data_IF_337821152381
#
_entry.id   IF_337821152381
#
_cell.length_a   1.000
_cell.length_b   1.000
_cell.length_c   1.000
_cell.angle_alpha   90.00
_cell.angle_beta   90.00
_cell.angle_gamma   90.00
#
_symmetry.space_group_name_H-M   'P 1'
#
loop_
_entity.id
_entity.type
_entity.pdbx_description
1 polymer ?
#
# COMPACT_ATOMS: atom_id res chain seq x y z
N UNK A 1 -9.35 21.22 18.71
CA UNK A 1 -10.15 19.70 18.33
C UNK A 1 -9.87 19.73 16.61
N UNK A 2 -8.78 19.16 16.48
CA UNK A 2 -9.05 19.01 14.85
C UNK A 2 -9.81 17.91 14.47
N UNK A 3 -10.70 17.99 13.66
CA UNK A 3 -12.14 17.42 13.23
C UNK A 3 -10.99 16.05 12.33
N UNK A 4 -11.23 14.84 13.32
CA UNK A 4 -10.62 13.45 12.92
C UNK A 4 -11.32 13.20 11.55
N UNK A 5 -10.29 13.23 10.28
CA UNK A 5 -10.99 12.55 9.01
C UNK A 5 -11.58 11.86 8.96
N UNK A 6 -12.91 11.42 8.79
CA UNK A 6 -13.86 10.41 7.80
C UNK A 6 -13.06 9.60 6.67
N UNK A 7 -12.04 9.07 6.83
CA UNK A 7 -11.44 8.57 6.12
C UNK A 7 -11.92 7.14 5.17
N UNK A 8 -12.97 6.97 5.80
CA UNK A 8 -14.31 5.56 5.46
C UNK A 8 -14.66 6.46 4.12
N UNK A 9 -15.47 7.84 3.97
CA UNK A 9 -16.23 8.20 3.43
C UNK A 9 -15.43 8.87 2.10
N UNK A 10 -14.23 9.32 2.62
CA UNK A 10 -13.38 9.96 1.88
C UNK A 10 -13.08 9.45 0.64
N UNK A 11 -12.34 7.98 0.70
CA UNK A 11 -11.64 6.99 -0.25
C UNK A 11 -13.36 6.66 -0.95
N UNK A 12 -14.07 5.52 -0.38
CA UNK A 12 -15.83 4.88 -0.68
C UNK A 12 -16.31 6.42 -1.93
N UNK A 13 -16.73 8.05 -1.16
CA UNK A 13 -16.70 8.29 -2.94
C UNK A 13 -15.79 8.52 -3.75
N UNK A 14 -14.79 8.28 -3.42
CA UNK A 14 -13.63 8.65 -5.00
C UNK A 14 -13.16 7.36 -5.60
N UNK A 15 -13.40 6.53 -4.63
CA UNK A 15 -12.90 4.83 -5.47
C UNK A 15 -14.09 3.47 -5.61
N UNK A 16 -13.96 2.36 -6.29
CA UNK A 16 -14.75 1.21 -6.05
C UNK A 16 -14.10 1.02 -4.29
N UNK A 17 -15.89 0.74 -3.84
CA UNK A 17 -15.99 0.42 -2.08
C UNK A 17 -14.90 -0.37 -2.02
N UNK A 18 -14.42 -1.22 -2.48
CA UNK A 18 -13.38 -2.70 -2.44
C UNK A 18 -12.21 -2.20 -1.83
N UNK A 19 -11.72 -1.39 -2.77
CA UNK A 19 -10.90 -0.32 -2.74
C UNK A 19 -10.49 0.53 -2.00
N UNK A 20 -11.63 1.83 -1.50
CA UNK A 20 -11.85 2.45 -0.95
C UNK A 20 -11.78 2.05 0.35
N UNK A 21 -12.30 1.04 0.64
CA UNK A 21 -12.21 0.17 2.43
C UNK A 21 -10.43 0.09 2.64
N UNK A 22 -10.25 -0.67 1.77
CA UNK A 22 -8.68 -0.85 1.78
C UNK A 22 -8.02 0.43 2.29
N UNK A 23 -7.71 1.33 1.23
CA UNK A 23 -7.20 2.81 1.42
C UNK A 23 -7.76 3.46 2.48
N UNK A 24 -9.00 3.51 3.22
CA UNK A 24 -9.29 3.80 4.40
C UNK A 24 -8.85 3.80 5.44
N UNK A 25 -8.92 1.91 5.49
CA UNK A 25 -7.72 1.52 6.54
C UNK A 25 -6.71 1.87 6.77
N UNK A 26 -5.82 1.51 5.51
CA UNK A 26 -4.50 2.17 5.53
C UNK A 26 -4.34 3.71 5.96
N UNK A 27 -4.96 4.84 5.61
CA UNK A 27 -4.72 5.97 6.00
C UNK A 27 -4.48 6.41 7.45
N UNK A 28 -5.64 5.57 7.89
CA UNK A 28 -5.61 5.92 9.70
C UNK A 28 -4.32 5.18 10.05
N UNK A 29 -3.54 4.67 9.26
CA UNK A 29 -1.65 4.14 9.86
C UNK A 29 -1.15 5.10 9.96
N UNK A 30 -0.98 6.09 8.71
CA UNK A 30 0.09 7.22 9.02
C UNK A 30 -0.90 8.11 9.91
N UNK A 31 -1.82 8.41 10.49
CA UNK A 31 -2.05 9.08 10.95
C UNK A 31 -1.14 10.18 12.52
N UNK A 32 -0.65 8.41 12.99
CA UNK A 32 0.44 9.04 14.21
C UNK A 32 1.57 8.81 13.62
N UNK A 33 2.33 8.53 11.97
CA UNK A 33 3.44 8.64 12.18
C UNK A 33 4.01 10.01 11.32
N UNK A 34 5.36 9.67 11.84
CA UNK A 34 6.38 10.78 11.22
C UNK A 34 6.60 10.66 10.11
N UNK A 35 6.47 11.96 9.43
CA UNK A 35 6.88 11.60 8.14
C UNK A 35 7.88 13.17 7.63
N UNK A 36 9.30 12.72 7.93
CA UNK A 36 10.05 14.32 7.64
C UNK A 36 10.37 14.66 6.11
N UNK A 37 10.16 15.70 6.10
CA UNK A 37 10.63 16.11 4.68
C UNK A 37 12.07 16.48 4.84
N UNK A 38 12.77 15.78 3.54
CA UNK A 38 12.12 15.53 2.41
C UNK A 38 11.58 14.19 1.90
N UNK A 39 10.01 13.98 1.33
CA UNK A 39 9.41 12.45 1.68
C UNK A 39 9.09 12.58 0.49
N UNK A 40 9.50 10.70 0.01
CA UNK A 40 9.72 10.04 -1.00
C UNK A 40 8.20 8.97 -0.88
N UNK A 41 7.38 9.32 -2.25
CA UNK A 41 6.42 8.31 -2.04
C UNK A 41 6.69 7.16 -3.03
N UNK A 42 7.19 6.26 -3.19
CA UNK A 42 7.32 5.34 -4.03
C UNK A 42 5.93 4.19 -4.55
N UNK A 43 5.70 4.52 -5.83
CA UNK A 43 4.82 4.31 -6.50
C UNK A 43 3.44 4.92 -6.12
N UNK A 44 3.37 5.98 -6.01
CA UNK A 44 2.56 7.09 -6.07
C UNK A 44 1.13 7.15 -6.99
N UNK A 45 1.28 6.85 -8.04
CA UNK A 45 0.13 5.90 -8.68
C UNK A 45 -0.71 7.02 -9.15
N UNK A 46 -2.53 7.15 -9.17
CA UNK A 46 -2.88 8.36 -9.41
C UNK A 46 -2.79 9.44 -8.57
N UNK A 47 -2.21 9.45 -7.51
CA UNK A 47 -1.99 10.28 -5.98
C UNK A 47 -2.78 10.59 -5.14
N UNK A 48 -4.31 9.78 -5.58
CA UNK A 48 -5.50 9.81 -5.06
C UNK A 48 -5.66 9.34 -3.35
N UNK A 49 -4.30 8.39 -2.67
CA UNK A 49 -3.86 7.94 -1.75
C UNK A 49 -3.60 8.91 -0.65
N UNK A 50 -2.37 9.50 -1.46
CA UNK A 50 -1.76 10.60 -0.69
C UNK A 50 -2.79 11.76 -0.79
N UNK A 51 -3.44 12.47 -1.56
CA UNK A 51 -4.62 13.64 -1.56
C UNK A 51 -5.69 13.66 -0.26
N UNK A 52 -5.80 12.33 0.08
CA UNK A 52 -7.32 11.87 1.08
C UNK A 52 -6.68 11.69 2.13
N UNK A 53 -5.56 11.13 2.33
CA UNK A 53 -4.64 10.68 3.24
C UNK A 53 -3.67 12.20 4.08
N UNK A 54 -2.84 12.47 3.37
CA UNK A 54 -1.69 13.61 4.02
C UNK A 54 -2.26 14.94 3.86
N UNK A 55 -2.18 15.96 4.57
CA UNK A 55 -2.62 17.18 5.00
C UNK A 55 -1.26 17.59 4.10
N UNK A 56 -0.29 17.91 4.62
CA UNK A 56 0.84 18.21 4.23
C UNK A 56 0.89 17.77 2.47
N UNK A 57 2.47 18.35 1.99
CA UNK A 57 2.39 18.27 0.40
C UNK A 57 3.64 17.07 0.64
N UNK A 58 3.71 16.27 -0.21
CA UNK A 58 4.45 15.28 -0.34
C UNK A 58 5.75 15.90 -1.46
N UNK A 59 6.89 15.84 -1.24
CA UNK A 59 7.93 15.89 -2.29
C UNK A 59 8.19 15.66 -3.29
N UNK A 60 7.90 14.11 -3.11
CA UNK A 60 8.80 13.62 -4.57
C UNK A 60 7.65 12.25 -4.68
N UNK A 61 6.21 12.14 -5.60
CA UNK A 61 5.98 11.04 -6.36
C UNK A 61 6.52 10.39 -7.48
N UNK A 62 7.03 9.09 -7.22
CA UNK A 62 7.61 8.34 -8.47
C UNK A 62 6.70 6.99 -8.92
N UNK A 63 6.45 7.12 -9.92
CA UNK A 63 6.17 5.63 -10.82
C UNK A 63 6.41 5.24 -12.09
N UNK A 64 6.23 4.38 -12.33
CA UNK A 64 6.72 3.79 -13.82
C UNK A 64 5.75 4.34 -14.94
N UNK A 65 4.97 4.75 -14.26
CA UNK A 65 3.20 4.98 -15.36
C UNK A 65 3.06 6.25 -15.64
N UNK A 66 3.33 6.24 -16.76
CA UNK A 66 2.74 7.82 -17.63
C UNK A 66 0.95 8.06 -17.19
N UNK A 67 0.39 7.24 -17.41
CA UNK A 67 -1.08 7.61 -17.20
C UNK A 67 -1.50 8.35 -15.30
N UNK A 68 -1.06 6.92 -14.62
CA UNK A 68 -1.25 7.42 -13.37
C UNK A 68 -0.50 8.25 -12.75
N UNK A 69 0.88 8.59 -13.10
CA UNK A 69 1.20 10.28 -12.85
C UNK A 69 0.43 11.33 -13.46
N UNK A 70 0.17 11.36 -14.59
CA UNK A 70 -0.68 12.14 -15.18
C UNK A 70 -1.91 12.66 -13.90
N UNK A 71 -2.71 11.59 -13.91
CA UNK A 71 -3.99 11.97 -12.81
C UNK A 71 -3.63 12.32 -12.32
N UNK A 72 -2.36 12.13 -11.19
CA UNK A 72 -1.80 12.76 -10.13
C UNK A 72 -1.76 13.99 -9.77
N UNK A 73 -1.47 14.94 -11.35
CA UNK A 73 -0.99 16.14 -11.05
C UNK A 73 -2.28 16.74 -10.80
N UNK A 74 -3.68 16.54 -10.57
CA UNK A 74 -4.97 17.07 -10.46
C UNK A 74 -5.09 17.34 -8.86
N UNK A 75 -4.36 16.34 -8.45
CA UNK A 75 -4.70 16.77 -6.73
C UNK A 75 -3.56 17.84 -6.39
N UNK A 76 -2.62 18.18 -6.92
CA UNK A 76 -1.67 19.06 -6.47
C UNK A 76 -0.78 18.43 -4.77
N UNK A 77 -0.87 17.65 -4.70
CA UNK A 77 -0.08 16.68 -3.67
C UNK A 77 1.21 16.74 -3.59
N UNK A 78 1.92 16.57 -4.63
CA UNK A 78 2.98 16.18 -4.74
C UNK A 78 3.73 17.64 -5.21
N UNK A 79 5.04 18.33 -4.64
CA UNK A 79 5.93 18.95 -5.74
C UNK A 79 6.45 18.87 -6.60
N UNK A 80 6.89 17.53 -6.98
CA UNK A 80 7.17 16.77 -7.97
C UNK A 80 7.07 15.48 -8.44
N UNK A 81 6.31 15.37 -9.59
CA UNK A 81 6.16 13.95 -9.59
C UNK A 81 7.47 13.36 -10.98
N UNK A 82 7.88 12.23 -10.98
CA UNK A 82 8.67 11.65 -11.56
C UNK A 82 7.98 10.51 -12.13
N UNK A 83 8.08 10.14 -13.39
CA UNK A 83 7.99 8.97 -13.82
C UNK A 83 9.23 8.32 -14.04
N UNK A 84 9.38 7.15 -13.58
CA UNK A 84 10.67 6.43 -13.00
C UNK A 84 10.52 5.11 -13.13
N UNK A 85 11.29 3.69 -12.82
CA UNK A 85 11.24 2.87 -12.10
C UNK A 85 11.56 2.60 -10.92
N UNK A 86 11.03 2.18 -9.83
CA UNK A 86 11.55 2.40 -8.88
C UNK A 86 13.00 1.43 -8.16
N UNK A 87 13.35 0.45 -9.47
CA UNK A 87 14.85 0.02 -8.90
C UNK A 87 15.79 1.03 -9.52
N UNK A 88 15.81 1.86 -10.33
CA UNK A 88 16.35 2.79 -10.18
C UNK A 88 15.95 4.69 -10.68
N UNK A 89 16.40 5.01 -9.09
CA UNK A 89 15.69 6.20 -9.51
C UNK A 89 16.46 7.41 -9.12
N UNK A 90 15.61 8.85 -9.87
CA UNK A 90 17.13 9.60 -10.60
C UNK A 90 16.91 10.82 -9.55
N UNK A 91 17.58 10.15 -8.11
CA UNK A 91 17.97 11.05 -7.30
C UNK A 91 19.19 11.05 -6.59
N UNK A 92 19.64 11.88 -6.05
CA UNK A 92 20.52 11.58 -5.30
C UNK A 92 20.91 10.74 -3.94
N UNK A 93 21.76 9.79 -3.50
CA UNK A 93 21.73 9.04 -2.26
C UNK A 93 21.80 10.04 -0.82
N UNK A 94 20.66 9.57 0.09
CA UNK A 94 20.35 9.80 1.38
C UNK A 94 19.98 11.28 1.18
N UNK A 95 19.20 11.64 -0.16
CA UNK A 95 18.36 13.06 -0.39
C UNK A 95 17.42 13.12 0.30
N UNK A 96 16.41 11.72 0.67
CA UNK A 96 15.01 11.91 1.46
C UNK A 96 15.30 11.50 2.97
N UNK A 97 13.97 12.67 3.73
CA UNK A 97 14.34 12.32 5.34
C UNK A 97 13.02 10.98 5.39
N UNK A 98 12.28 10.55 4.67
CA UNK A 98 11.56 9.39 4.98
C UNK A 98 11.02 9.11 3.35
N UNK A 99 10.47 7.87 3.35
CA UNK A 99 9.38 7.30 2.57
C UNK A 99 8.78 6.27 2.93
N UNK A 100 7.36 6.70 1.61
CA UNK A 100 6.05 5.26 1.65
C UNK A 100 6.11 4.71 0.84
N UNK A 101 5.60 3.15 0.60
CA UNK A 101 5.06 2.76 -0.44
C UNK A 101 3.67 2.14 -0.21
N UNK A 102 2.44 2.46 -0.52
CA UNK A 102 1.26 1.82 0.24
C UNK A 102 0.72 1.10 -0.97
N UNK A 103 0.70 0.09 -0.33
CA UNK A 103 0.16 -1.38 -1.12
C UNK A 103 0.74 -1.00 -3.42
N UNK A 104 1.83 -1.08 -2.98
CA UNK A 104 2.54 -1.42 -4.23
C UNK A 104 3.67 -2.75 -4.63
N UNK A 105 4.49 -3.14 -3.43
CA UNK A 105 5.98 -3.97 -3.31
C UNK A 105 5.34 -5.03 -3.60
N UNK A 106 4.06 -5.59 -3.23
CA UNK A 106 3.30 -6.89 -3.88
C UNK A 106 3.14 -7.12 -5.57
N UNK A 107 3.21 -5.55 -6.03
CA UNK A 107 2.95 -6.03 -7.91
C UNK A 107 3.80 -6.02 -8.10
N UNK A 108 5.41 -5.57 -8.00
CA UNK A 108 6.52 -5.41 -8.25
C UNK A 108 7.65 -6.81 -8.68
N UNK A 109 7.16 -7.57 -9.51
CA UNK A 109 8.01 -8.41 -9.72
C UNK A 109 9.55 -8.60 -8.50
N UNK A 110 10.48 -7.30 -8.90
CA UNK A 110 11.79 -7.02 -8.57
C UNK A 110 11.64 -6.35 -7.65
N UNK A 111 10.83 -6.91 -6.12
CA UNK A 111 10.94 -5.86 -5.33
C UNK A 111 12.18 -5.85 -4.45
N UNK A 112 13.35 -6.58 -4.68
CA UNK A 112 14.43 -6.41 -3.71
C UNK A 112 15.26 -4.96 -4.61
N UNK A 113 15.46 -4.58 -6.10
CA UNK A 113 15.92 -4.36 -6.21
C UNK A 113 15.29 -2.53 -6.19
N UNK A 114 13.64 -2.39 -5.86
CA UNK A 114 13.00 -1.04 -5.05
C UNK A 114 13.37 -0.79 -3.98
N UNK A 115 13.65 -1.96 -2.68
CA UNK A 115 13.71 -1.87 -1.42
C UNK A 115 15.50 -1.12 -1.76
N UNK A 116 16.75 -1.88 -2.50
CA UNK A 116 17.79 -1.45 -2.38
C UNK A 116 17.86 -0.27 -2.91
N UNK A 117 17.16 0.55 -3.60
CA UNK A 117 17.12 1.88 -4.18
C UNK A 117 17.04 2.93 -3.58
N UNK A 118 15.36 2.38 -2.88
CA UNK A 118 14.78 3.11 -1.49
C UNK A 118 15.28 2.96 -0.46
N UNK A 119 16.96 2.28 -0.43
CA UNK A 119 17.62 2.72 0.71
C UNK A 119 18.86 3.42 0.24
N UNK A 120 19.22 3.36 -0.90
CA UNK A 120 20.10 4.33 -1.55
C UNK A 120 19.81 6.03 -1.46
N UNK A 121 18.47 5.91 -2.03
CA UNK A 121 18.07 7.51 -1.59
C UNK A 121 17.68 8.21 -0.31
N UNK A 122 17.22 7.14 0.66
CA UNK A 122 16.92 7.40 1.58
C UNK A 122 18.13 7.97 2.47
N UNK A 123 17.87 9.14 3.52
CA UNK A 123 19.15 9.56 4.75
C UNK A 123 18.90 8.28 5.67
N UNK A 124 20.37 7.82 6.23
CA UNK A 124 20.62 7.08 7.28
C UNK A 124 19.76 7.46 8.60
N UNK A 125 19.35 6.36 8.49
CA UNK A 125 17.85 6.44 10.27
C UNK A 125 16.62 7.26 9.73
N UNK A 126 16.31 7.01 8.49
CA UNK A 126 15.32 7.68 7.95
C UNK A 126 14.11 6.76 7.65
N UNK A 127 12.96 7.04 8.64
CA UNK A 127 11.66 6.42 8.18
C UNK A 127 11.66 5.48 6.51
N UNK A 128 11.00 4.42 6.64
CA UNK A 128 10.28 3.61 5.35
C UNK A 128 9.05 3.15 6.14
N UNK A 129 7.65 3.49 5.28
CA UNK A 129 6.68 3.19 5.65
C UNK A 129 5.76 2.86 4.28
N UNK A 130 5.35 1.09 4.48
CA UNK A 130 4.35 0.17 3.33
C UNK A 130 4.03 -0.62 3.61
N UNK A 131 2.65 -1.46 2.95
CA UNK A 131 2.02 -2.01 3.17
C UNK A 131 1.75 -2.87 2.57
N UNK A 132 1.69 -4.45 2.66
CA UNK A 132 1.73 -5.58 1.70
C UNK A 132 0.18 -6.89 1.78
N UNK A 133 0.06 -7.28 1.15
CA UNK A 133 -0.51 -8.46 1.18
C UNK A 133 0.11 -9.84 2.20
N UNK A 134 -0.38 -10.73 2.91
CA UNK A 134 0.43 -11.51 3.67
C UNK A 134 -0.15 -13.26 3.25
N UNK A 135 0.23 -14.30 3.56
CA UNK A 135 -0.24 -15.38 3.28
C UNK A 135 -1.66 -15.42 3.53
N UNK A 136 -2.48 -15.03 4.50
CA UNK A 136 -3.46 -15.06 5.13
C UNK A 136 -4.68 -14.46 4.12
N UNK A 137 -4.41 -13.41 3.04
CA UNK A 137 -4.89 -13.32 1.80
C UNK A 137 -5.71 -14.12 1.42
N UNK A 138 -4.64 -15.12 0.71
CA UNK A 138 -5.18 -16.00 0.03
C UNK A 138 -5.66 -17.46 0.71
N UNK A 139 -5.53 -17.50 1.82
CA UNK A 139 -5.73 -18.68 2.92
C UNK A 139 -7.43 -18.35 3.18
N UNK A 140 -7.38 -16.82 3.59
CA UNK A 140 -8.86 -16.30 4.40
C UNK A 140 -9.79 -15.78 3.37
N UNK A 141 -9.73 -16.38 2.08
CA UNK A 141 -10.60 -15.90 0.98
C UNK A 141 -12.15 -16.90 1.12
N UNK A 142 -13.31 -15.93 0.98
CA UNK A 142 -14.44 -16.80 1.50
C UNK A 142 -14.67 -17.71 0.57
N UNK A 143 -14.98 -17.90 -0.53
CA UNK A 143 -15.04 -18.72 -1.53
C UNK A 143 -13.77 -19.69 -1.55
N UNK A 144 -13.12 -19.36 -1.28
CA UNK A 144 -11.92 -20.95 -0.84
C UNK A 144 -12.10 -21.64 -0.05
N UNK A 145 -12.33 -20.78 0.88
CA UNK A 145 -12.79 -21.56 2.76
C UNK A 145 -13.81 -22.39 2.41
N UNK A 146 -15.10 -21.38 1.30
CA UNK A 146 -16.04 -22.76 1.26
C UNK A 146 -15.70 -24.13 0.15
N UNK A 147 -15.26 -23.81 -0.72
CA UNK A 147 -14.63 -25.04 -1.44
C UNK A 147 -13.85 -25.99 -0.74
N UNK A 148 -13.44 -25.57 0.48
CA UNK A 148 -12.56 -26.36 1.20
C UNK A 148 -12.93 -27.21 2.18
N UNK A 149 -14.13 -26.47 2.72
CA UNK A 149 -14.99 -26.93 3.38
C UNK A 149 -15.77 -27.97 3.23
N UNK A 150 -16.49 -27.71 1.56
CA UNK A 150 -16.78 -29.08 0.96
C UNK A 150 -16.41 -30.19 0.33
N UNK A 151 -14.71 -30.23 0.37
CA UNK A 151 -13.92 -31.00 0.31
C UNK A 151 -13.22 -30.86 -1.22
N UNK A 152 -13.87 -29.70 -1.74
CA UNK A 152 -13.21 -29.66 -3.31
C UNK A 152 -11.89 -28.78 -3.45
N UNK A 153 -11.36 -29.36 -2.90
CA UNK A 153 -9.83 -28.59 -2.54
C UNK A 153 -9.14 -28.00 -4.11
N UNK A 154 -9.62 -28.67 -4.92
CA UNK A 154 -9.05 -28.17 -6.86
C UNK A 154 -9.36 -26.90 -6.78
N UNK A 155 -10.94 -27.11 -6.49
CA UNK A 155 -11.43 -25.63 -7.18
C UNK A 155 -11.24 -24.05 -6.07
N UNK A 156 -10.61 -24.59 -4.81
CA UNK A 156 -10.20 -23.96 -3.50
C UNK A 156 -9.12 -22.83 -3.99
N UNK A 157 -7.90 -23.62 -4.93
CA UNK A 157 -6.28 -23.59 -5.20
C UNK A 157 -7.24 -22.60 -6.15
N UNK A 158 -7.77 -23.25 -7.37
CA UNK A 158 -7.75 -22.66 -8.20
C UNK A 158 -8.33 -21.17 -8.48
N UNK A 159 -9.66 -21.10 -7.36
CA UNK A 159 -10.09 -19.60 -7.05
C UNK A 159 -8.70 -18.62 -6.29
N UNK A 160 -8.15 -19.60 -5.73
CA UNK A 160 -6.86 -19.02 -4.99
C UNK A 160 -6.16 -18.05 -5.85
N UNK A 161 -5.59 -19.00 -6.67
CA UNK A 161 -4.68 -18.27 -7.66
C UNK A 161 -5.77 -17.05 -8.89
N UNK A 162 -6.79 -17.41 -9.24
CA UNK A 162 -7.36 -16.66 -9.79
C UNK A 162 -7.36 -15.32 -9.18
N UNK A 163 -7.71 -15.24 -8.17
CA UNK A 163 -8.13 -14.10 -7.28
C UNK A 163 -6.71 -13.55 -6.85
N UNK A 164 -5.54 -14.09 -6.58
CA UNK A 164 -4.32 -13.45 -6.49
C UNK A 164 -3.97 -12.75 -8.10
N UNK A 165 -4.43 -13.50 -8.89
CA UNK A 165 -4.22 -13.06 -10.25
C UNK A 165 -4.71 -11.52 -11.11
N UNK A 166 -6.11 -11.47 -10.52
CA UNK A 166 -7.23 -10.32 -10.64
C UNK A 166 -6.25 -9.34 -9.66
N UNK A 167 -6.18 -9.77 -8.62
CA UNK A 167 -5.70 -8.60 -8.15
C UNK A 167 -3.96 -8.35 -7.99
N UNK A 168 -3.20 -8.91 -9.20
CA UNK A 168 -1.98 -8.48 -9.57
C UNK A 168 -0.51 -8.72 -8.72
N UNK A 169 -1.15 -9.33 -7.41
CA UNK A 169 -0.43 -9.75 -6.61
C UNK A 169 0.73 -10.46 -6.97
N UNK A 170 2.15 -10.24 -6.72
CA UNK A 170 3.38 -11.38 -7.03
C UNK A 170 3.86 -11.95 -5.71
N UNK A 171 3.72 -10.78 -4.59
CA UNK A 171 4.28 -11.45 -3.33
C UNK A 171 3.19 -10.95 -2.33
N UNK A 172 2.54 -12.38 -1.85
CA UNK A 172 1.78 -12.20 -0.30
C UNK A 172 2.79 -12.55 0.62
N UNK A 173 4.10 -12.09 0.98
CA UNK A 173 4.98 -13.43 1.74
C UNK A 173 4.97 -12.96 3.08
N UNK A 174 5.29 -14.07 3.99
CA UNK A 174 5.25 -13.91 5.19
C UNK A 174 6.71 -13.28 6.08
N UNK A 175 5.92 -12.12 7.31
CA UNK A 175 6.79 -10.99 7.59
C UNK A 175 8.43 -11.54 7.89
N UNK A 176 8.57 -12.82 8.00
CA UNK A 176 9.75 -13.32 8.17
C UNK A 176 10.71 -13.13 6.42
N UNK A 177 10.09 -13.29 5.30
CA UNK A 177 10.84 -12.89 4.24
C UNK A 177 11.17 -11.89 4.08
N UNK A 178 9.80 -10.73 4.38
CA UNK A 178 10.00 -9.49 4.07
C UNK A 178 10.94 -9.09 5.08
N UNK A 179 11.41 -9.48 6.26
CA UNK A 179 11.94 -8.81 7.23
C UNK A 179 13.71 -9.55 6.40
N UNK A 180 14.02 -10.69 6.00
CA UNK A 180 14.93 -10.69 4.81
C UNK A 180 15.52 -9.93 4.04
N UNK A 181 14.44 -10.20 3.30
CA UNK A 181 14.77 -8.65 2.14
C UNK A 181 14.94 -7.45 2.63
N UNK A 182 14.32 -6.77 3.77
CA UNK A 182 14.69 -5.47 4.55
C UNK A 182 15.84 -5.26 5.14
N UNK A 183 16.44 -6.43 5.36
CA UNK A 183 17.64 -6.56 6.12
C UNK A 183 19.33 -6.67 4.96
N UNK A 184 18.82 -7.24 4.14
CA UNK A 184 19.07 -7.45 2.55
C UNK A 184 19.69 -5.78 1.87
N UNK A 185 18.65 -5.13 1.68
CA UNK A 185 18.17 -3.54 1.81
C UNK A 185 18.99 -2.86 2.34
N UNK A 186 19.26 -3.08 4.32
CA UNK A 186 19.89 -2.25 4.91
C UNK A 186 18.54 -1.19 5.76
N UNK A 187 18.02 -1.95 5.54
CA UNK A 187 16.35 -1.47 6.56
C UNK A 187 16.50 -2.45 7.90
N UNK A 188 16.22 -1.95 8.53
CA UNK A 188 15.36 -2.25 10.17
C UNK A 188 14.00 -2.11 10.26
N UNK A 189 13.25 -3.56 10.70
CA UNK A 189 12.21 -2.95 11.15
C UNK A 189 11.93 -3.20 12.69
N UNK A 190 11.28 -1.58 12.82
CA UNK A 190 11.08 -1.46 14.13
C UNK A 190 9.51 -1.94 14.98
N UNK A 191 8.36 -2.35 13.96
CA UNK A 191 7.60 -2.77 14.52
C UNK A 191 6.91 -2.79 13.02
N UNK A 192 5.69 -3.81 13.18
CA UNK A 192 4.81 -4.35 11.92
C UNK A 192 3.39 -4.89 13.33
N UNK A 193 2.38 -4.76 12.36
CA UNK A 193 1.14 -5.53 12.62
C UNK A 193 -0.05 -5.74 11.07
N UNK A 194 0.00 -7.06 11.34
CA UNK A 194 -1.39 -7.47 10.68
C UNK A 194 -2.74 -6.66 11.06
N UNK A 195 -3.65 -6.36 9.51
CA UNK A 195 -4.49 -5.67 10.08
C UNK A 195 -5.57 -6.28 8.34
N UNK A 196 -7.11 -5.78 8.74
CA UNK A 196 -7.88 -6.41 7.54
C UNK A 196 -8.17 -7.94 7.83
N UNK A 197 -9.17 -7.86 8.56
CA UNK A 197 -9.90 -9.27 9.69
C UNK A 197 -10.43 -10.03 8.40
N UNK A 198 -10.17 -11.58 8.55
CA UNK A 198 -11.20 -12.20 7.32
C UNK A 198 -12.69 -11.89 7.17
N UNK A 199 -13.25 -11.44 7.90
CA UNK A 199 -14.51 -10.91 7.29
C UNK A 199 -14.55 -9.58 6.54
N UNK A 200 -13.53 -8.55 6.95
CA UNK A 200 -13.06 -7.54 5.84
C UNK A 200 -12.62 -7.87 4.78
N UNK A 201 -11.74 -8.85 4.81
CA UNK A 201 -11.17 -9.88 3.41
C UNK A 201 -12.58 -9.71 2.58
N UNK A 202 -13.57 -10.68 3.08
CA UNK A 202 -14.44 -11.37 2.39
C UNK A 202 -15.36 -10.09 1.84
N UNK A 203 -15.38 -9.10 2.93
CA UNK A 203 -16.50 -7.94 2.23
C UNK A 203 -15.25 -7.06 0.90
N UNK A 204 -13.91 -7.30 0.90
CA UNK A 204 -13.17 -6.34 -0.23
C UNK A 204 -13.46 -7.73 -1.48
N UNK A 205 -13.27 -9.22 -1.18
CA UNK A 205 -13.23 -9.85 -1.84
C UNK A 205 -14.59 -9.91 -2.90
N UNK A 206 -15.79 -10.08 -1.93
CA UNK A 206 -17.41 -9.70 -2.78
C UNK A 206 -17.55 -8.13 -3.60
N UNK A 207 -16.75 -7.27 -3.17
CA UNK A 207 -16.56 -5.92 -3.60
C UNK A 207 -15.84 -6.31 -5.44
N UNK A 208 -14.85 -6.93 -5.86
CA UNK A 208 -14.50 -7.06 -6.89
C UNK A 208 -15.98 -7.39 -7.69
N UNK A 209 -16.73 -8.49 -7.19
CA UNK A 209 -17.60 -8.91 -8.06
C UNK A 209 -18.71 -7.57 -8.53
N UNK A 210 -19.53 -7.25 -7.01
CA UNK A 210 -20.34 -6.19 -6.91
C UNK A 210 -19.98 -4.69 -7.26
N UNK A 211 -18.27 -4.77 -7.65
CA UNK A 211 -17.96 -3.17 -8.12
C UNK A 211 -17.90 -3.27 -9.85
N UNK A 212 -18.33 -4.44 -10.40
CA UNK A 212 -17.78 -4.38 -11.83
C UNK A 212 -18.32 -3.19 -12.27
N UNK A 213 -19.85 -2.61 -11.93
CA UNK A 213 -20.32 -1.65 -12.50
C UNK A 213 -20.03 -0.61 -12.49
N UNK A 214 -19.23 -0.47 -11.54
CA UNK A 214 -17.77 1.28 -11.34
C UNK A 214 -17.25 1.17 -12.47
N UNK A 215 -16.49 0.01 -13.01
CA UNK A 215 -15.74 0.18 -14.14
C UNK A 215 -16.19 0.49 -15.35
N UNK A 216 -17.70 0.63 -15.74
CA UNK A 216 -18.29 0.92 -16.57
C UNK A 216 -18.49 2.52 -16.57
N UNK A 217 -18.42 2.96 -15.27
CA UNK A 217 -18.89 3.75 -14.79
C UNK A 217 -17.58 4.96 -15.52
N UNK A 218 -16.05 4.38 -15.18
CA UNK A 218 -15.13 4.98 -15.37
C UNK A 218 -14.80 4.78 -16.62
N UNK A 219 -15.13 3.81 -17.43
CA UNK A 219 -15.33 4.17 -18.67
C UNK A 219 -15.74 4.95 -19.32
N UNK A 220 -17.18 5.39 -19.30
CA UNK A 220 -18.22 5.60 -20.13
C UNK A 220 -18.04 7.71 -19.22
N UNK A 221 -18.07 7.79 -18.04
CA UNK A 221 -18.08 9.21 -17.25
C UNK A 221 -16.15 9.95 -16.72
N UNK A 222 -15.29 8.96 -16.66
CA UNK A 222 -14.28 9.26 -16.30
C UNK A 222 -13.88 9.36 -14.85
N UNK A 223 -15.52 8.92 -14.05
CA UNK A 223 -15.53 8.32 -12.23
C UNK A 223 -15.58 6.95 -12.18
N UNK A 224 -15.37 7.13 -10.86
CA UNK A 224 -15.69 5.69 -10.58
C UNK A 224 -16.92 5.46 -9.83
N UNK A 225 -17.46 6.69 -9.08
CA UNK A 225 -18.61 6.70 -8.62
C UNK A 225 -19.71 8.09 -9.50
N UNK A 226 -20.78 7.83 -10.02
CA UNK A 226 -21.30 8.64 -10.59
C UNK A 226 -22.21 9.67 -9.19
N UNK A 227 -22.18 9.41 -8.37
CA UNK A 227 -23.29 9.89 -7.44
C UNK A 227 -22.53 9.72 -5.79
N UNK A 228 -21.11 10.53 -5.98
CA UNK A 228 -20.37 10.52 -4.57
C UNK A 228 -20.47 11.68 -3.18
N UNK A 229 -21.87 11.39 -3.09
CA UNK A 229 -22.78 12.75 -2.18
C UNK A 229 -23.41 11.48 -0.94
N UNK A 230 -23.19 12.15 -0.06
CA UNK A 230 -23.61 11.32 1.30
C UNK A 230 -24.85 10.54 1.49
N UNK A 231 -25.86 10.72 0.91
CA UNK A 231 -27.02 10.25 0.62
C UNK A 231 -26.90 9.11 -0.01
N UNK A 232 -26.11 9.12 -1.19
CA UNK A 232 -26.06 7.52 -1.47
C UNK A 232 -24.82 6.81 -0.69
N UNK A 233 -23.92 7.54 -0.44
CA UNK A 233 -22.83 6.23 -0.35
C UNK A 233 -22.59 6.34 1.50
N UNK A 234 -23.42 6.94 2.19
CA UNK A 234 -23.46 6.84 3.76
C UNK A 234 -24.16 5.09 4.45
N UNK A 235 -25.13 4.82 3.68
CA UNK A 235 -25.37 2.99 4.13
C UNK A 235 -24.19 2.46 3.99
N UNK A 236 -23.41 2.65 2.60
CA UNK A 236 -22.11 1.72 2.35
C UNK A 236 -21.69 1.81 3.23
N UNK A 237 -20.94 3.07 3.62
CA UNK A 237 -19.79 3.95 4.77
C UNK A 237 -20.48 3.09 6.39
N UNK A 238 -21.51 3.48 6.77
CA UNK A 238 -22.24 2.91 7.61
C UNK A 238 -21.76 1.48 7.79
N UNK A 239 -22.29 0.01 6.86
CA UNK A 239 -22.14 -1.32 6.43
C UNK A 239 -20.76 -1.62 6.81
N UNK A 240 -19.70 -0.36 6.25
CA UNK A 240 -17.99 -0.59 6.10
C UNK A 240 -17.31 -0.53 7.42
N UNK A 241 -17.73 0.49 8.26
CA UNK A 241 -17.31 1.29 9.67
C UNK A 241 -16.98 0.49 10.40
N UNK A 242 -17.54 -0.61 11.08
CA UNK A 242 -17.30 -1.45 11.92
C UNK A 242 -16.20 -2.22 11.48
N UNK A 243 -15.81 -2.63 10.46
CA UNK A 243 -14.29 -3.19 9.87
C UNK A 243 -13.34 -2.31 9.90
N UNK A 244 -13.86 -0.68 9.55
CA UNK A 244 -12.35 0.08 9.51
C UNK A 244 -12.24 0.46 11.08
N UNK A 245 -13.11 0.56 11.92
CA UNK A 245 -12.81 1.13 13.14
C UNK A 245 -11.90 0.33 14.02
N UNK A 246 -11.95 -1.03 13.72
CA UNK A 246 -11.25 -2.37 14.35
C UNK A 246 -10.23 -2.73 13.40
N UNK A 247 -9.36 -2.26 12.95
CA UNK A 247 -8.61 -2.80 11.76
C UNK A 247 -7.32 -4.07 11.78
N UNK A 248 -6.80 -4.22 13.03
CA UNK A 248 -6.29 -4.94 13.33
C UNK A 248 -6.46 -6.08 13.99
N UNK A 249 -5.78 -7.04 13.50
CA UNK A 249 -6.46 -8.69 13.80
C UNK A 249 -5.47 -9.69 13.71
N UNK A 250 -4.93 -10.28 14.58
CA UNK A 250 -3.54 -11.46 14.27
C UNK A 250 -3.51 -12.66 13.00
N UNK A 251 -4.96 -12.41 12.06
CA UNK A 251 -5.31 -13.09 10.69
C UNK A 251 -5.82 -12.58 9.94
N UNK A 252 -4.70 -10.76 9.91
CA UNK A 252 -5.21 -9.95 8.86
C UNK A 252 -4.80 -10.38 7.74
N UNK A 253 -5.14 -10.09 6.96
CA UNK A 253 -4.83 -10.30 4.94
C UNK A 253 -4.15 -9.62 4.84
N UNK A 254 -3.24 -8.34 5.76
CA UNK A 254 -2.22 -7.91 5.22
C UNK A 254 -1.15 -7.16 6.22
N UNK A 255 -0.03 -6.66 5.80
CA UNK A 255 0.51 -6.38 6.67
C UNK A 255 1.02 -5.28 6.56
N UNK A 256 0.78 -4.42 7.78
CA UNK A 256 2.04 -2.79 7.70
C UNK A 256 3.12 -2.88 8.21
N UNK A 257 4.06 -1.85 7.75
CA UNK A 257 5.70 -2.15 8.05
C UNK A 257 6.38 -1.01 8.47
N UNK A 258 7.09 -0.64 9.91
CA UNK A 258 7.78 0.40 10.09
C UNK A 258 8.68 0.03 10.05
N UNK A 259 9.83 0.93 8.92
CA UNK A 259 11.04 0.69 8.91
C UNK A 259 12.03 1.59 8.96
N UNK A 260 13.13 1.23 9.54
CA UNK A 260 14.17 2.66 9.76
C UNK A 260 15.62 1.92 8.33
N UNK A 261 15.85 2.83 7.86
CA UNK A 261 17.17 2.89 7.45
C UNK A 261 18.25 2.67 8.17
N UNK A 262 19.31 1.71 8.19
CA UNK A 262 20.48 1.37 9.10
C UNK A 262 21.45 2.38 8.44
N UNK A 263 21.95 3.22 10.09
CA UNK A 263 22.95 4.36 9.94
C UNK A 263 24.11 2.82 9.16
N UNK A 264 24.91 3.31 7.46
CA UNK A 264 25.90 2.77 7.15
C UNK A 264 26.91 2.62 8.07
N UNK A 265 27.19 1.37 8.87
CA UNK A 265 28.32 1.41 9.62
C UNK A 265 29.82 2.17 9.09
N UNK A 266 30.67 2.36 9.65
CA UNK A 266 32.04 3.17 8.94
C UNK A 266 32.69 1.99 9.05
N UNK A 267 33.25 1.76 7.71
CA UNK A 267 33.65 0.33 8.04
C UNK A 267 35.26 1.39 8.03
N UNK A 268 35.81 1.18 9.30
CA UNK A 268 37.13 1.52 9.21
C UNK A 268 38.24 1.13 7.87
N UNK A 269 38.48 1.99 7.26
CA UNK A 269 39.66 1.59 6.25
C UNK A 269 40.63 0.94 7.15
N UNK A 270 40.55 -0.29 6.29
CA UNK A 270 41.87 -0.93 6.72
C UNK A 270 42.87 -0.69 5.99
N UNK A 271 43.83 0.96 6.87
CA UNK A 271 45.05 0.63 5.91
C UNK A 271 45.92 -0.11 6.55
N UNK A 272 45.67 -1.45 5.54
CA UNK A 272 46.94 -2.36 5.75
C UNK A 272 48.05 -1.41 5.14
N UNK A 273 49.13 -0.56 6.04
CA UNK A 273 50.57 -0.69 5.61
C UNK A 273 51.39 -1.83 5.31
N UNK A 274 51.11 -2.14 4.19
CA UNK A 274 52.41 -2.94 3.70
C UNK A 274 53.88 -2.25 3.83
N UNK A 275 54.78 -2.40 4.94
CA UNK A 275 56.49 -2.53 5.32
C UNK A 275 57.07 -3.72 4.06
#
# INVERSE_FOLDING_TARGET
MTSQKDFLFLHIRNLPYFRGFLRAVESRFYEDLDLPAPILDVGCGDGNFAALTFDQQIDVGLDPWHGPIHEARQYQKYRLLTEADGGRMPFPDGYFASALSNSVLEHIPHAQAVLNETACVLQPGAPFYFCVPNPNFTQNLSVARFFDRIGLKSFATAYRRFFNYISRHRHCDAPDVWEARLAEAGFKIERWWHYFSPSALATLEWGHYFGLPSLISRKLFGRWMLAPYRWNVSWLVRLLRKHADHPLHDAGAYTFYVTTRCKRSAKSPDFAFVS
#
